data_IF_658837269465
#
_entry.id   IF_658837269465
#
_cell.length_a   1.000
_cell.length_b   1.000
_cell.length_c   1.000
_cell.angle_alpha   90.00
_cell.angle_beta   90.00
_cell.angle_gamma   90.00
#
_symmetry.space_group_name_H-M   'P 1'
#
loop_
_entity.id
_entity.type
_entity.pdbx_description
1 polymer ?
#
# COMPACT_ATOMS: atom_id res chain seq x y z
N UNK A 1 -1.90 -15.28 -10.23
CA UNK A 1 -1.26 -14.33 -9.11
C UNK A 1 -0.72 -15.05 -8.25
N UNK A 2 0.49 -14.33 -7.70
CA UNK A 2 1.23 -15.17 -6.54
C UNK A 2 0.95 -13.76 -5.23
N UNK A 3 0.93 -14.28 -4.40
CA UNK A 3 0.85 -13.05 -3.08
C UNK A 3 2.08 -13.25 -2.34
N UNK A 4 2.54 -12.28 -2.78
CA UNK A 4 3.78 -11.81 -2.17
C UNK A 4 3.41 -11.17 -0.42
N UNK A 5 4.41 -11.95 0.36
CA UNK A 5 4.16 -11.84 1.87
C UNK A 5 5.25 -10.13 2.24
N UNK A 6 4.38 -9.08 2.10
CA UNK A 6 5.35 -7.85 2.93
C UNK A 6 5.51 -7.61 4.23
N UNK A 7 6.27 -7.66 4.96
CA UNK A 7 6.78 -7.55 6.75
C UNK A 7 5.66 -6.04 6.56
N UNK A 8 5.01 -6.09 7.40
CA UNK A 8 3.98 -4.86 7.97
C UNK A 8 2.80 -4.60 7.34
N UNK A 9 2.30 -5.05 6.72
CA UNK A 9 1.31 -5.08 5.52
C UNK A 9 0.17 -5.86 6.21
N UNK A 10 -0.28 -4.41 6.83
CA UNK A 10 -1.53 -4.96 8.26
C UNK A 10 -2.48 -4.77 7.48
N UNK A 11 -2.97 -4.41 6.45
CA UNK A 11 -4.11 -3.61 6.00
C UNK A 11 -5.23 -2.92 6.08
N UNK A 12 -4.49 -2.14 7.73
CA UNK A 12 -5.31 -0.62 8.18
C UNK A 12 -4.29 0.15 7.40
N UNK A 13 -4.90 1.31 8.39
CA UNK A 13 -4.20 2.62 8.85
C UNK A 13 -2.53 2.25 9.08
N UNK A 14 -2.00 1.69 9.90
CA UNK A 14 -0.61 1.39 10.20
C UNK A 14 0.12 0.61 9.45
N UNK A 15 -0.41 0.17 8.20
CA UNK A 15 0.13 -0.74 7.30
C UNK A 15 1.62 -0.41 7.03
N UNK A 16 2.51 -0.68 6.69
CA UNK A 16 4.18 0.26 5.77
C UNK A 16 3.73 0.55 4.20
N UNK A 17 3.37 1.60 4.21
CA UNK A 17 3.08 1.30 2.53
C UNK A 17 4.55 1.32 1.60
N UNK A 18 5.59 1.75 2.17
CA UNK A 18 6.95 1.58 1.87
C UNK A 18 7.54 0.41 1.96
N UNK A 19 7.25 -0.31 2.35
CA UNK A 19 7.66 -1.75 2.39
C UNK A 19 6.69 -2.98 1.62
N UNK A 20 4.86 -2.02 0.99
CA UNK A 20 4.51 -2.56 -0.08
C UNK A 20 5.08 -1.98 -1.54
N UNK A 21 5.59 -0.69 -1.69
CA UNK A 21 6.10 -0.16 -2.82
C UNK A 21 7.39 -0.86 -2.97
N UNK A 22 8.87 -1.28 -1.90
CA UNK A 22 9.34 -1.78 -2.03
C UNK A 22 9.78 -3.20 -2.73
N UNK A 23 9.07 -3.93 -2.46
CA UNK A 23 8.35 -5.16 -2.48
C UNK A 23 8.06 -5.03 -3.73
N UNK A 24 7.06 -4.51 -3.94
CA UNK A 24 6.56 -4.44 -5.42
C UNK A 24 7.66 -4.51 -6.43
N UNK A 25 8.43 -3.06 -6.62
CA UNK A 25 9.27 -2.89 -7.18
C UNK A 25 9.98 -3.73 -7.84
N UNK A 26 10.79 -4.79 -6.77
CA UNK A 26 11.33 -5.84 -6.54
C UNK A 26 10.92 -6.92 -7.20
N UNK A 27 9.56 -7.35 -7.05
CA UNK A 27 8.56 -7.95 -7.66
C UNK A 27 8.47 -8.05 -9.92
N UNK A 28 9.09 -6.84 -9.85
CA UNK A 28 9.40 -6.50 -11.22
C UNK A 28 10.33 -7.23 -11.95
N UNK A 29 11.09 -7.34 -11.20
CA UNK A 29 12.39 -8.25 -11.81
C UNK A 29 11.62 -9.77 -12.20
N UNK A 30 10.74 -10.08 -11.60
CA UNK A 30 10.36 -12.20 -11.64
C UNK A 30 8.87 -11.80 -12.61
N UNK A 31 8.48 -10.65 -12.60
CA UNK A 31 7.04 -10.85 -12.97
C UNK A 31 6.60 -9.45 -13.60
N UNK A 32 5.46 -9.88 -14.96
CA UNK A 32 5.35 -9.02 -16.37
C UNK A 32 4.56 -8.17 -15.53
N UNK A 33 3.94 -8.52 -14.65
CA UNK A 33 2.73 -7.73 -13.54
C UNK A 33 2.69 -7.49 -12.66
N UNK A 34 2.60 -6.52 -11.47
CA UNK A 34 2.28 -6.40 -10.14
C UNK A 34 1.52 -5.40 -9.68
N UNK A 35 0.41 -6.35 -9.00
CA UNK A 35 -0.84 -5.58 -8.43
C UNK A 35 -0.26 -5.03 -6.90
N UNK A 36 -0.82 -3.97 -6.60
CA UNK A 36 -0.47 -3.73 -5.17
C UNK A 36 -1.88 -3.33 -4.84
N UNK A 37 -2.66 -3.82 -3.67
CA UNK A 37 -3.67 -3.29 -3.60
C UNK A 37 -3.45 -2.81 -1.93
N UNK A 38 -4.00 -1.19 -1.87
CA UNK A 38 -4.39 -0.49 -0.63
C UNK A 38 -5.65 -0.84 0.07
N UNK A 39 -5.87 -0.96 1.33
CA UNK A 39 -7.23 -1.04 1.89
C UNK A 39 -7.27 0.01 3.32
N UNK A 40 -6.31 0.75 3.74
CA UNK A 40 -6.47 1.56 4.90
C UNK A 40 -7.46 3.01 4.75
N UNK A 41 -7.41 3.81 3.08
CA UNK A 41 -8.91 4.51 3.03
C UNK A 41 -9.91 3.97 3.56
N UNK A 42 -9.86 2.85 3.04
CA UNK A 42 -11.80 2.48 2.85
C UNK A 42 -12.07 2.39 3.90
N UNK A 43 -11.17 1.63 5.34
CA UNK A 43 -11.14 1.42 6.28
C UNK A 43 -11.40 2.88 7.32
N UNK A 44 -10.86 3.71 6.94
CA UNK A 44 -10.93 5.61 7.86
C UNK A 44 -12.21 6.05 7.46
N UNK A 45 -12.44 5.86 6.18
CA UNK A 45 -13.73 6.05 5.79
C UNK A 45 -15.26 5.61 6.35
N UNK A 46 -15.32 4.26 6.50
CA UNK A 46 -16.04 3.19 6.59
C UNK A 46 -16.54 4.00 8.21
N UNK A 47 -15.26 4.32 8.97
CA UNK A 47 -15.30 4.87 10.81
C UNK A 47 -15.81 6.38 10.46
N UNK A 48 -15.86 7.03 9.46
CA UNK A 48 -15.79 8.43 9.49
C UNK A 48 -14.56 9.46 9.85
N UNK A 49 -13.81 8.58 10.27
CA UNK A 49 -12.70 9.46 9.86
C UNK A 49 -11.21 9.78 8.98
N UNK A 50 -11.54 11.05 8.86
CA UNK A 50 -11.40 12.06 7.65
C UNK A 50 -9.57 11.97 8.09
N UNK A 51 -9.28 12.42 9.21
CA UNK A 51 -8.05 12.47 9.30
C UNK A 51 -6.69 11.27 8.99
N UNK A 52 -7.43 10.28 8.92
CA UNK A 52 -7.13 8.92 8.54
C UNK A 52 -7.05 8.64 6.84
N UNK A 53 -8.19 9.36 6.85
CA UNK A 53 -8.76 8.92 5.22
C UNK A 53 -7.40 9.87 4.06
N UNK A 54 -7.31 11.19 4.76
CA UNK A 54 -6.35 11.82 4.05
C UNK A 54 -4.76 11.35 4.56
N UNK A 55 -4.95 11.02 5.60
CA UNK A 55 -3.44 10.42 5.71
C UNK A 55 -3.06 9.31 4.69
N UNK A 56 -3.99 8.84 4.15
CA UNK A 56 -3.68 6.67 3.40
C UNK A 56 -3.76 7.55 2.61
N UNK A 57 -4.58 8.33 2.02
CA UNK A 57 -4.39 9.04 0.54
C UNK A 57 -2.55 9.43 0.44
N UNK A 58 -2.24 10.26 1.40
CA UNK A 58 -0.90 10.82 1.56
C UNK A 58 0.00 9.62 1.11
N UNK A 59 -0.18 8.75 1.91
CA UNK A 59 0.70 7.32 1.99
C UNK A 59 0.56 6.40 0.95
N UNK A 60 -0.49 6.88 -0.38
CA UNK A 60 -0.57 6.21 -1.34
C UNK A 60 0.09 7.22 -2.20
N UNK A 61 0.30 8.34 -2.03
CA UNK A 61 1.19 9.03 -2.80
C UNK A 61 2.40 8.99 -3.21
N UNK A 62 3.23 8.56 -2.01
CA UNK A 62 4.86 8.30 -1.57
C UNK A 62 4.73 6.88 -1.92
N UNK A 63 3.59 5.93 -1.96
CA UNK A 63 3.60 5.11 -2.09
C UNK A 63 4.26 4.84 -4.08
N UNK A 64 3.67 5.72 -5.19
CA UNK A 64 3.89 5.96 -6.28
C UNK A 64 5.07 6.52 -6.33
N UNK A 65 5.76 7.29 -5.23
CA UNK A 65 6.94 8.57 -5.78
C UNK A 65 8.30 6.99 -5.72
N UNK A 66 7.54 5.85 -4.76
CA UNK A 66 8.79 4.96 -4.77
C UNK A 66 8.65 3.73 -6.00
N UNK A 67 7.59 3.86 -6.60
CA UNK A 67 7.50 2.98 -7.26
C UNK A 67 8.08 3.31 -9.01
N UNK A 68 7.91 4.49 -9.13
CA UNK A 68 8.55 5.40 -10.07
C UNK A 68 9.86 6.12 -9.91
#
# INVERSE_FOLDING_TARGET
MEVLQVPGATGRIDTDIEAKAKVARQALEEFDFVFVHVKGADNASHDGNLEGKLLMIEKVDRLVQILC
#
